data_IF_538107561386
#
_entry.id   IF_538107561386
#
_cell.length_a   1.000
_cell.length_b   1.000
_cell.length_c   1.000
_cell.angle_alpha   90.00
_cell.angle_beta   90.00
_cell.angle_gamma   90.00
#
_symmetry.space_group_name_H-M   'P 1'
#
loop_
_entity.id
_entity.type
_entity.pdbx_description
1 polymer ?
#
# COMPACT_ATOMS: atom_id res chain seq x y z
N UNK A 1 -2.58 -0.72 -1.53
CA UNK A 1 -2.28 -2.02 -1.77
C UNK A 1 -1.91 -2.23 -3.03
N UNK A 2 -1.81 -1.15 -4.31
CA UNK A 2 -1.36 -1.40 -5.35
C UNK A 2 0.12 -1.51 -5.53
N UNK A 3 0.70 -0.97 -4.88
CA UNK A 3 2.42 -1.39 -4.60
C UNK A 3 2.25 -2.87 -4.27
N UNK A 4 1.79 -3.34 -3.63
CA UNK A 4 1.87 -4.66 -3.02
C UNK A 4 1.80 -5.68 -4.66
N UNK A 5 0.58 -5.27 -4.89
CA UNK A 5 -0.04 -5.87 -6.59
C UNK A 5 1.25 -6.04 -7.33
N UNK A 6 1.69 -4.41 -7.72
CA UNK A 6 2.72 -4.36 -8.85
C UNK A 6 4.62 -5.11 -8.39
N UNK A 7 4.58 -4.73 -7.39
CA UNK A 7 6.09 -4.75 -7.12
C UNK A 7 6.32 -6.35 -6.44
N UNK A 8 5.35 -7.21 -5.26
CA UNK A 8 5.54 -8.29 -5.15
C UNK A 8 4.62 -9.24 -5.75
N UNK A 9 3.21 -9.29 -6.18
CA UNK A 9 2.15 -10.34 -6.41
C UNK A 9 2.54 -10.37 -8.48
N UNK A 10 3.23 -9.55 -9.25
CA UNK A 10 3.14 -9.41 -10.11
C UNK A 10 1.96 -9.45 -11.37
N UNK A 11 0.97 -9.12 -10.63
CA UNK A 11 -0.39 -8.93 -11.13
C UNK A 11 -1.25 -8.08 -11.85
N UNK A 12 -1.91 -7.94 -12.58
CA UNK A 12 -2.73 -6.28 -12.98
C UNK A 12 -3.40 -5.90 -12.11
N UNK A 13 -3.44 -4.75 -11.83
CA UNK A 13 -4.23 -3.94 -10.93
C UNK A 13 -5.53 -3.65 -11.12
N UNK A 14 -6.47 -4.48 -10.09
CA UNK A 14 -7.65 -4.49 -10.36
C UNK A 14 -8.33 -3.20 -9.32
N UNK A 15 -8.45 -1.67 -10.09
CA UNK A 15 -9.27 -0.69 -8.83
C UNK A 15 -10.25 -1.16 -7.98
N UNK A 16 -11.06 -1.46 -8.80
CA UNK A 16 -12.52 -1.95 -8.16
C UNK A 16 -12.08 -3.18 -6.99
N UNK A 17 -11.25 -4.08 -7.39
CA UNK A 17 -10.96 -5.19 -5.85
C UNK A 17 -9.84 -4.28 -4.59
N UNK A 18 -9.17 -3.98 -5.50
CA UNK A 18 -8.17 -2.76 -4.52
C UNK A 18 -8.65 -1.67 -3.55
N UNK A 19 -10.10 -1.03 -4.19
CA UNK A 19 -10.67 -0.11 -3.05
C UNK A 19 -11.84 -0.72 -2.63
N UNK A 20 -12.31 -2.14 -3.10
CA UNK A 20 -12.82 -3.12 -2.03
C UNK A 20 -12.69 -3.56 -0.95
N UNK A 21 -10.90 -3.87 -1.22
CA UNK A 21 -10.20 -4.24 0.28
C UNK A 21 -9.82 -3.51 1.52
N UNK A 22 -9.04 -1.81 0.37
CA UNK A 22 -8.12 -1.11 1.53
C UNK A 22 -9.48 -0.24 2.55
N UNK A 23 -10.34 -0.63 2.14
CA UNK A 23 -11.95 0.36 2.63
C UNK A 23 -12.22 -0.71 3.93
N UNK A 24 -11.48 -1.79 3.99
CA UNK A 24 -11.63 -2.93 5.06
C UNK A 24 -10.25 -3.32 5.84
N UNK A 25 -9.53 -2.30 5.44
CA UNK A 25 -8.14 -2.94 5.89
C UNK A 25 -8.00 -2.05 7.17
N UNK A 26 -7.76 -2.43 8.10
CA UNK A 26 -7.50 -1.71 9.45
C UNK A 26 -5.57 -1.12 9.54
N UNK A 27 -5.75 -0.48 10.34
CA UNK A 27 -4.19 0.58 10.38
C UNK A 27 -3.05 -0.53 10.11
N UNK A 28 -3.29 -1.15 11.32
CA UNK A 28 -1.85 -2.33 11.76
C UNK A 28 -1.29 -2.99 10.53
N UNK A 29 -2.41 -3.45 9.43
CA UNK A 29 -2.30 -4.23 8.42
C UNK A 29 -1.71 -3.26 7.69
N UNK A 30 -2.26 -2.08 7.11
CA UNK A 30 -1.71 -1.20 6.72
C UNK A 30 0.06 -0.59 6.62
N UNK A 31 0.19 -0.24 7.87
CA UNK A 31 1.22 -0.07 8.73
C UNK A 31 2.15 -1.56 8.46
N UNK A 32 2.24 -2.67 8.52
CA UNK A 32 2.47 -4.10 8.49
C UNK A 32 3.09 -3.77 6.70
N UNK A 33 2.08 -3.63 5.88
CA UNK A 33 2.04 -3.40 4.78
C UNK A 33 3.37 -2.63 4.53
N UNK A 34 3.28 -1.41 4.56
CA UNK A 34 3.93 -0.09 4.28
C UNK A 34 5.50 -0.54 4.92
N UNK A 35 5.75 -1.58 5.82
CA UNK A 35 6.74 -1.73 6.62
C UNK A 35 7.62 -2.97 5.88
N UNK A 36 6.73 -3.93 5.63
CA UNK A 36 7.18 -4.80 4.54
C UNK A 36 7.65 -4.21 2.53
N UNK A 37 7.01 -3.27 2.23
CA UNK A 37 7.71 -2.75 0.96
C UNK A 37 8.46 -1.63 1.30
N UNK A 38 9.30 -1.77 2.22
CA UNK A 38 10.36 -0.37 2.53
C UNK A 38 9.84 1.03 2.21
N UNK A 39 8.44 1.55 3.28
CA UNK A 39 7.22 2.52 3.22
C UNK A 39 7.46 3.27 1.41
N UNK A 40 7.25 2.62 0.62
CA UNK A 40 6.73 3.25 -0.63
C UNK A 40 5.92 4.85 -0.52
N UNK A 41 6.63 5.68 -1.49
CA UNK A 41 6.09 7.08 -1.10
C UNK A 41 5.33 7.19 -2.57
N UNK A 42 5.46 6.65 -3.29
CA UNK A 42 4.38 6.45 -4.92
C UNK A 42 3.86 5.26 -5.36
N UNK A 43 2.63 5.65 -5.22
CA UNK A 43 2.18 4.29 -5.94
C UNK A 43 2.15 4.22 -7.43
N UNK A 44 1.89 3.21 -7.98
CA UNK A 44 2.68 2.61 -9.91
C UNK A 44 1.41 3.94 -10.44
N UNK A 45 0.56 4.73 -10.44
CA UNK A 45 0.01 5.61 -10.69
C UNK A 45 0.79 7.08 -10.63
N UNK A 46 1.46 7.16 -9.63
CA UNK A 46 2.48 8.14 -9.62
C UNK A 46 1.70 9.52 -8.27
N UNK A 47 0.87 9.09 -7.62
CA UNK A 47 0.39 9.48 -6.61
C UNK A 47 1.13 9.15 -5.35
N UNK A 48 1.28 10.14 -4.52
CA UNK A 48 1.98 10.60 -2.93
C UNK A 48 0.84 9.51 -2.30
N UNK A 49 1.75 8.08 -1.65
CA UNK A 49 1.08 8.10 -0.47
C UNK A 49 1.11 8.07 0.79
N UNK A 50 0.26 8.69 1.46
CA UNK A 50 0.06 9.39 2.91
C UNK A 50 1.00 8.63 3.69
N UNK A 51 1.60 9.09 4.72
CA UNK A 51 2.55 8.75 5.87
C UNK A 51 1.46 8.12 7.11
N UNK A 52 1.98 6.67 7.51
CA UNK A 52 1.35 6.13 8.28
C UNK A 52 2.40 6.29 9.39
N UNK A 53 1.96 5.82 10.85
CA UNK A 53 2.48 5.84 12.31
C UNK A 53 3.76 4.98 12.05
N UNK A 54 3.96 4.24 11.31
CA UNK A 54 4.93 3.44 11.05
C UNK A 54 5.92 3.92 10.36
N UNK A 55 5.65 5.20 9.89
CA UNK A 55 6.80 6.08 9.18
C UNK A 55 7.57 7.58 10.02
N UNK A 56 7.03 7.22 10.95
CA UNK A 56 7.05 8.79 11.91
C UNK A 56 8.73 7.60 12.88
N UNK A 57 8.90 6.43 12.46
CA UNK A 57 9.85 5.42 13.57
C UNK A 57 11.03 5.48 12.40
N UNK A 58 11.83 6.14 12.09
CA UNK A 58 13.08 6.26 11.18
C UNK A 58 14.34 5.57 12.28
#
# INVERSE_FOLDING_TARGET
>A
LEVLMDSALKVEIDEEMVCGIEHHMNKQFTDALCTMLNHPRKCPHNHKIPEGECCEKN
#
